data_IF_180727012011
#
_entry.id   IF_180727012011
#
_cell.length_a   1.000
_cell.length_b   1.000
_cell.length_c   1.000
_cell.angle_alpha   90.00
_cell.angle_beta   90.00
_cell.angle_gamma   90.00
#
_symmetry.space_group_name_H-M   'P 1'
#
loop_
_entity.id
_entity.type
_entity.pdbx_description
1 polymer ?
#
# COMPACT_ATOMS: atom_id res chain seq x y z
N UNK A 1 3.76 19.03 10.56
CA UNK A 1 2.74 18.99 11.51
C UNK A 1 3.33 17.15 12.16
N UNK A 2 3.64 17.15 13.04
CA UNK A 2 4.36 15.99 13.63
C UNK A 2 2.76 15.08 14.35
N UNK A 3 2.76 13.37 13.13
CA UNK A 3 1.54 12.65 14.17
C UNK A 3 2.04 12.09 15.16
N UNK A 4 1.18 12.36 16.30
CA UNK A 4 1.61 12.18 17.49
C UNK A 4 -0.02 11.28 18.27
N UNK A 5 0.49 10.12 18.57
CA UNK A 5 -0.79 9.61 19.68
C UNK A 5 -2.15 9.19 18.62
N UNK A 6 -1.62 8.36 17.62
CA UNK A 6 -2.72 7.64 16.30
C UNK A 6 -2.29 6.47 16.47
N UNK A 7 -3.48 5.77 16.37
CA UNK A 7 -3.05 4.54 15.35
C UNK A 7 -3.01 4.10 14.41
N UNK A 8 -1.61 3.62 13.91
CA UNK A 8 -1.25 3.37 12.52
C UNK A 8 -1.31 2.22 12.14
N UNK A 9 -2.13 1.63 11.05
CA UNK A 9 -1.38 0.43 9.93
C UNK A 9 -1.37 0.48 9.20
N UNK A 10 0.32 -0.16 9.59
CA UNK A 10 1.38 -0.54 8.09
C UNK A 10 0.95 -1.88 7.72
N UNK A 11 0.47 -1.41 6.51
CA UNK A 11 0.80 -3.31 5.57
C UNK A 11 1.91 -3.61 4.82
N UNK A 12 3.15 -4.52 4.19
CA UNK A 12 3.93 -4.36 3.71
C UNK A 12 5.47 -4.60 4.68
N UNK A 13 4.92 -4.52 5.65
CA UNK A 13 6.56 -4.31 6.72
C UNK A 13 7.50 -4.81 6.63
N UNK A 14 6.88 -6.24 6.03
CA UNK A 14 8.38 -7.15 5.71
C UNK A 14 9.50 -6.62 4.51
N UNK A 15 8.97 -5.79 4.08
CA UNK A 15 9.50 -5.13 2.72
C UNK A 15 10.88 -4.25 2.98
N UNK A 16 11.36 -4.11 1.58
CA UNK A 16 12.69 -3.04 1.85
C UNK A 16 12.40 -1.41 2.58
N UNK A 17 10.78 -0.98 2.54
CA UNK A 17 11.09 0.67 3.77
C UNK A 17 9.82 0.05 5.14
N UNK A 18 9.68 -0.82 5.16
CA UNK A 18 8.85 -1.46 6.29
C UNK A 18 9.57 -1.29 7.33
N UNK A 19 10.63 -0.93 7.77
CA UNK A 19 11.52 -1.25 8.95
C UNK A 19 11.76 0.15 9.10
N UNK A 20 12.01 1.35 8.13
CA UNK A 20 12.27 2.21 8.67
C UNK A 20 10.81 2.99 8.72
N UNK A 21 9.83 2.61 8.03
CA UNK A 21 9.04 3.14 8.34
C UNK A 21 7.70 3.20 9.70
N UNK A 22 8.02 1.72 9.91
CA UNK A 22 7.71 1.16 11.13
C UNK A 22 8.78 2.08 12.45
N UNK A 23 10.05 2.26 12.59
CA UNK A 23 10.83 2.65 13.23
C UNK A 23 10.73 4.18 13.45
N UNK A 24 10.17 5.05 12.12
CA UNK A 24 9.81 6.30 12.58
C UNK A 24 8.28 6.63 13.23
N UNK A 25 7.45 5.85 12.93
CA UNK A 25 6.07 6.20 13.23
C UNK A 25 5.66 5.45 14.78
N UNK A 26 6.21 4.31 15.36
CA UNK A 26 6.40 4.08 16.13
C UNK A 26 6.96 4.62 17.98
N UNK A 27 7.76 5.92 17.36
CA UNK A 27 8.10 6.98 18.71
C UNK A 27 7.14 7.44 19.02
N UNK A 28 6.51 7.44 18.34
CA UNK A 28 5.31 8.81 18.79
C UNK A 28 3.28 7.79 18.97
N UNK A 29 3.53 6.97 17.86
CA UNK A 29 2.47 6.56 17.63
C UNK A 29 2.28 4.74 18.28
N UNK A 30 1.24 4.56 18.40
CA UNK A 30 0.86 3.28 18.28
C UNK A 30 0.47 2.45 16.96
N UNK A 31 1.76 1.52 16.68
CA UNK A 31 1.83 1.00 15.01
C UNK A 31 1.70 -0.43 15.43
N UNK A 32 0.42 -0.86 14.62
CA UNK A 32 0.55 -1.92 13.78
C UNK A 32 1.04 -2.44 12.70
N UNK A 33 1.68 -3.21 12.37
CA UNK A 33 2.75 -3.71 11.50
C UNK A 33 2.86 -4.70 10.67
N UNK A 34 2.42 -5.37 9.79
CA UNK A 34 1.81 -6.09 9.33
C UNK A 34 2.56 -6.94 7.61
N UNK A 35 3.00 -7.85 7.57
CA UNK A 35 3.00 -8.16 5.82
C UNK A 35 2.66 -9.98 6.09
N UNK A 36 2.61 -10.25 4.67
CA UNK A 36 1.98 -11.81 4.53
C UNK A 36 3.35 -12.30 4.95
N UNK A 37 4.42 -12.33 5.10
CA UNK A 37 5.79 -12.73 5.87
C UNK A 37 6.17 -12.36 6.45
N UNK A 38 5.93 -13.06 7.86
CA UNK A 38 6.54 -12.37 9.41
C UNK A 38 7.59 -12.88 9.85
N UNK A 39 8.37 -12.72 8.41
CA UNK A 39 10.11 -12.40 8.95
C UNK A 39 10.76 -11.71 10.41
N UNK A 40 9.99 -10.88 10.98
CA UNK A 40 10.57 -10.31 11.95
C UNK A 40 9.07 -10.37 12.95
N UNK A 41 9.69 -10.50 14.26
CA UNK A 41 8.74 -10.75 15.37
C UNK A 41 7.30 -10.03 15.81
N UNK A 42 7.81 -8.67 15.77
CA UNK A 42 7.08 -7.64 15.58
C UNK A 42 6.03 -7.38 14.16
N UNK A 43 5.43 -8.18 13.42
CA UNK A 43 5.13 -8.38 12.19
C UNK A 43 3.96 -9.25 12.53
N UNK A 44 1.86 -8.67 12.33
CA UNK A 44 1.27 -9.36 12.50
C UNK A 44 0.63 -9.68 11.05
N UNK A 45 0.49 -10.94 10.86
CA UNK A 45 0.12 -11.68 9.33
C UNK A 45 -1.44 -10.74 8.87
N UNK A 46 -1.13 -10.06 7.74
CA UNK A 46 -2.14 -9.27 7.14
C UNK A 46 -1.78 -9.36 5.55
N UNK A 47 -3.00 -9.85 4.57
CA UNK A 47 -2.88 -9.96 3.38
C UNK A 47 -3.76 -8.75 2.94
N UNK A 48 -3.69 -7.92 2.03
CA UNK A 48 -4.44 -6.76 1.66
C UNK A 48 -5.52 -7.46 0.81
N UNK A 49 -5.14 -8.68 -0.19
CA UNK A 49 -6.29 -9.33 -0.68
C UNK A 49 -7.46 -10.02 -0.09
N UNK A 50 -7.11 -9.95 1.22
CA UNK A 50 -8.12 -11.10 1.91
C UNK A 50 -8.85 -9.65 2.73
N UNK A 51 -9.97 -8.82 2.38
CA UNK A 51 -10.83 -8.00 2.32
C UNK A 51 -11.38 -8.58 3.96
N UNK A 52 -12.14 -9.52 4.30
CA UNK A 52 -12.50 -9.83 5.50
C UNK A 52 -11.92 -9.83 6.72
N UNK A 53 -10.36 -10.74 6.55
CA UNK A 53 -9.29 -10.00 7.57
C UNK A 53 -9.13 -8.36 8.19
N UNK A 54 -8.89 -7.91 6.94
CA UNK A 54 -8.42 -6.39 6.69
C UNK A 54 -9.25 -5.37 7.55
N UNK A 55 -10.94 -6.45 7.37
CA UNK A 55 -11.75 -5.33 8.12
C UNK A 55 -11.85 -6.03 9.37
N UNK A 56 -11.59 -6.74 9.95
CA UNK A 56 -12.11 -7.64 11.37
C UNK A 56 -10.75 -6.89 11.73
N UNK A 57 -9.65 -7.33 11.35
CA UNK A 57 -8.49 -6.01 12.15
C UNK A 57 -8.81 -4.64 12.35
N UNK A 58 -8.54 -4.18 11.11
CA UNK A 58 -9.40 -2.75 11.36
C UNK A 58 -10.54 -2.17 12.40
N UNK A 59 -11.43 -3.01 12.44
CA UNK A 59 -12.24 -3.16 13.15
C UNK A 59 -11.66 -3.07 15.08
N UNK A 60 -11.01 -4.05 14.79
CA UNK A 60 -10.32 -4.14 16.26
C UNK A 60 -9.12 -3.07 16.26
N UNK A 61 -8.03 -3.09 15.54
CA UNK A 61 -7.52 -2.39 16.13
C UNK A 61 -7.61 -0.43 16.00
N UNK A 62 -8.63 -0.03 15.21
CA UNK A 62 -9.03 1.20 15.12
C UNK A 62 -8.23 2.28 14.71
N UNK A 63 -7.65 1.74 13.10
CA UNK A 63 -6.43 3.00 13.06
C UNK A 63 -7.05 4.25 12.76
N UNK A 64 -6.17 5.19 12.75
CA UNK A 64 -6.39 6.71 12.45
C UNK A 64 -6.14 6.95 11.10
N UNK A 65 -5.12 6.07 10.38
CA UNK A 65 -4.37 5.98 9.46
C UNK A 65 -3.83 4.69 8.74
N UNK A 66 -4.16 5.03 7.56
CA UNK A 66 -3.57 3.43 6.58
C UNK A 66 -2.46 3.78 5.78
N UNK A 67 -1.31 3.05 6.19
CA UNK A 67 0.05 3.25 5.00
C UNK A 67 -0.11 2.29 4.51
N UNK A 68 0.30 2.18 3.27
CA UNK A 68 -0.30 0.80 2.22
C UNK A 68 1.55 0.43 1.72
N UNK A 69 2.12 -0.17 2.39
CA UNK A 69 3.62 -0.47 1.82
C UNK A 69 3.76 -2.04 0.48
N UNK A 70 2.25 -2.04 1.16
CA UNK A 70 2.14 -3.71 0.26
C UNK A 70 2.37 -3.69 -1.16
N UNK A 71 3.35 -4.62 -2.09
CA UNK A 71 3.31 -4.20 -3.45
C UNK A 71 3.82 -6.01 -4.09
N UNK A 72 3.73 -6.44 -4.96
CA UNK A 72 4.96 -7.48 -5.95
C UNK A 72 5.45 -6.17 -6.19
N UNK A 73 6.29 -6.03 -6.21
CA UNK A 73 7.39 -5.59 -7.30
C UNK A 73 8.54 -6.12 -7.91
N UNK A 74 8.44 -7.26 -8.02
CA UNK A 74 9.51 -8.11 -8.93
C UNK A 74 8.87 -7.73 -10.04
N UNK A 75 9.84 -6.68 -11.04
CA UNK A 75 9.37 -6.83 -12.65
C UNK A 75 8.99 -7.76 -13.58
N UNK A 76 9.91 -8.82 -13.47
CA UNK A 76 10.03 -10.24 -14.26
C UNK A 76 8.95 -11.42 -13.84
N UNK A 77 8.98 -11.22 -12.61
CA UNK A 77 7.54 -11.97 -12.21
C UNK A 77 6.32 -11.20 -12.07
N UNK A 78 6.00 -9.94 -12.03
CA UNK A 78 4.77 -9.51 -12.64
C UNK A 78 4.34 -9.32 -14.19
N UNK A 79 5.48 -9.79 -14.83
CA UNK A 79 5.05 -9.84 -16.42
C UNK A 79 5.13 -11.07 -16.80
N UNK A 80 5.57 -12.16 -16.09
CA UNK A 80 5.23 -13.48 -16.23
C UNK A 80 3.67 -14.22 -14.82
N UNK A 81 3.22 -13.09 -14.35
CA UNK A 81 2.14 -13.59 -13.76
C UNK A 81 1.80 -12.35 -13.54
N UNK A 82 0.46 -11.45 -14.44
CA UNK A 82 -0.04 -10.39 -14.54
C UNK A 82 -1.07 -10.32 -13.55
N UNK A 83 -1.87 -11.55 -13.80
CA UNK A 83 -3.04 -11.73 -12.91
C UNK A 83 -2.79 -11.55 -11.06
N UNK A 84 -1.63 -11.74 -10.73
CA UNK A 84 -1.36 -11.63 -9.41
C UNK A 84 -0.25 -10.05 -9.04
N UNK A 85 0.12 -9.70 -9.45
CA UNK A 85 0.40 -8.00 -9.54
C UNK A 85 -0.99 -7.07 -9.56
N UNK A 86 -1.77 -7.86 -10.49
CA UNK A 86 -3.30 -6.68 -10.06
C UNK A 86 -4.00 -7.14 -9.04
N UNK A 87 -3.84 -8.14 -9.20
CA UNK A 87 -4.96 -8.86 -7.53
C UNK A 87 -3.93 -8.24 -6.03
N UNK A 88 -2.78 -8.34 -6.18
CA UNK A 88 -1.65 -7.74 -5.17
C UNK A 88 -1.83 -6.02 -5.42
N UNK A 89 -1.42 -5.53 -6.16
CA UNK A 89 -0.81 -4.22 -6.07
C UNK A 89 -2.64 -3.05 -6.55
N UNK A 90 -3.27 -3.79 -7.16
CA UNK A 90 -4.61 -2.77 -7.71
C UNK A 90 -5.45 -3.45 -6.70
N UNK A 91 -6.48 -4.65 -6.87
CA UNK A 91 -7.25 -5.12 -6.01
C UNK A 91 -6.84 -4.75 -4.28
N UNK A 92 -5.79 -5.49 -3.85
CA UNK A 92 -4.99 -5.07 -2.98
C UNK A 92 -5.08 -3.42 -2.24
N UNK A 93 -4.85 -2.75 -2.54
CA UNK A 93 -4.88 -1.29 -2.42
C UNK A 93 -6.20 -0.90 -2.61
N UNK A 94 -7.73 -1.43 -3.52
CA UNK A 94 -9.05 -1.26 -3.53
C UNK A 94 -9.41 -1.67 -2.19
N UNK A 95 -9.00 -3.03 -1.61
CA UNK A 95 -9.82 -3.56 -0.81
C UNK A 95 -9.09 -2.64 0.93
N UNK A 96 -7.98 -2.05 0.28
CA UNK A 96 -7.53 -1.24 1.39
C UNK A 96 -8.15 0.26 1.62
N UNK A 97 -8.76 0.41 0.63
CA UNK A 97 -9.31 1.80 0.34
C UNK A 97 -11.25 1.90 0.73
N UNK A 98 -11.50 0.64 0.74
CA UNK A 98 -12.93 0.25 1.02
C UNK A 98 -12.52 0.45 2.28
N UNK A 99 -11.60 -0.30 3.05
CA UNK A 99 -11.96 -0.61 4.88
C UNK A 99 -11.79 1.34 5.26
N UNK A 100 -10.52 1.70 4.72
CA UNK A 100 -11.03 3.28 4.77
C UNK A 100 -11.53 4.11 4.45
N UNK A 101 -12.19 3.75 3.87
CA UNK A 101 -13.87 4.91 3.37
C UNK A 101 -14.63 4.74 4.59
N UNK A 102 -14.97 2.50 4.80
CA UNK A 102 -15.88 2.61 6.06
C UNK A 102 -15.46 3.69 7.34
N UNK A 103 -13.98 3.39 7.44
CA UNK A 103 -13.68 4.09 9.05
C UNK A 103 -13.51 4.96 9.02
N UNK A 104 -13.63 5.95 7.51
CA UNK A 104 -13.78 7.48 7.48
C UNK A 104 -12.47 7.90 8.02
N UNK A 105 -11.00 6.84 7.13
CA UNK A 105 -9.73 7.49 8.09
C UNK A 105 -9.16 7.78 6.01
N UNK A 106 -8.32 8.59 6.34
CA UNK A 106 -6.77 8.59 5.60
C UNK A 106 -6.26 7.45 5.12
N UNK A 107 -5.97 7.48 4.02
CA UNK A 107 -5.06 6.26 3.54
C UNK A 107 -3.37 7.15 2.88
N UNK A 108 -2.10 6.53 2.90
CA UNK A 108 -1.49 6.94 2.24
C UNK A 108 -0.58 5.83 1.59
N UNK A 109 -0.43 5.82 0.04
CA UNK A 109 -0.42 4.70 -1.13
C UNK A 109 1.35 4.54 -1.33
N UNK A 110 1.90 3.80 -1.38
CA UNK A 110 3.16 3.60 -2.11
C UNK A 110 2.75 3.70 -3.81
N UNK A 111 3.03 4.76 -4.43
CA UNK A 111 2.83 4.31 -6.03
C UNK A 111 4.39 4.59 -6.44
N UNK A 112 4.74 4.44 -7.94
CA UNK A 112 6.01 4.19 -8.91
C UNK A 112 6.35 5.78 -9.72
N UNK A 113 7.20 5.94 -10.33
CA UNK A 113 7.83 6.19 -11.14
C UNK A 113 7.44 5.33 -12.78
N UNK A 114 7.53 4.06 -12.30
CA UNK A 114 7.09 3.05 -13.51
C UNK A 114 5.58 3.53 -14.20
N UNK A 115 4.37 3.95 -13.23
CA UNK A 115 3.71 4.34 -14.08
C UNK A 115 3.66 5.62 -15.35
N UNK A 116 4.97 5.84 -15.64
CA UNK A 116 5.50 6.78 -16.53
C UNK A 116 6.36 5.87 -17.54
N UNK A 117 5.77 6.18 -19.25
CA UNK A 117 6.72 5.57 -20.61
C UNK A 117 8.22 6.18 -20.12
N UNK A 118 8.58 6.90 -19.78
CA UNK A 118 10.02 7.00 -19.87
C UNK A 118 10.79 8.09 -20.93
N UNK A 119 9.74 8.53 -21.80
CA UNK A 119 10.14 9.21 -23.11
C UNK A 119 10.06 10.56 -22.66
N UNK A 120 9.98 11.05 -21.57
CA UNK A 120 10.39 12.69 -21.48
C UNK A 120 11.77 12.34 -20.32
N UNK A 121 12.39 13.53 -20.53
CA UNK A 121 13.81 14.01 -19.28
C UNK A 121 12.37 14.26 -18.11
N UNK A 122 11.73 14.94 -17.56
CA UNK A 122 11.24 15.15 -16.85
C UNK A 122 9.43 14.97 -16.94
N UNK A 123 9.10 14.82 -15.98
CA UNK A 123 7.04 14.44 -15.86
C UNK A 123 6.84 15.04 -14.16
N UNK A 124 5.52 15.99 -14.90
CA UNK A 124 5.09 16.73 -13.30
C UNK A 124 3.83 16.07 -13.08
N UNK A 125 3.26 16.25 -12.13
CA UNK A 125 2.75 15.36 -11.11
C UNK A 125 1.07 15.11 -12.34
N UNK A 126 0.70 16.30 -13.17
CA UNK A 126 -0.28 16.36 -13.99
C UNK A 126 0.44 16.18 -15.23
N UNK A 127 1.11 14.85 -15.97
CA UNK A 127 1.10 14.85 -16.61
C UNK A 127 0.65 13.26 -16.70
N UNK A 128 0.14 12.83 -18.23
CA UNK A 128 -0.75 11.57 -18.35
C UNK A 128 -0.14 10.18 -18.55
N UNK A 129 -0.65 9.48 -17.08
CA UNK A 129 0.53 8.57 -16.70
C UNK A 129 0.40 7.35 -18.21
N UNK A 130 1.47 6.58 -18.56
CA UNK A 130 1.81 5.44 -19.60
C UNK A 130 2.08 4.42 -18.84
N UNK A 131 2.02 3.87 -18.13
CA UNK A 131 2.48 2.92 -18.25
C UNK A 131 3.11 1.33 -18.98
N UNK A 132 4.43 1.11 -18.99
CA UNK A 132 4.37 -0.01 -20.12
C UNK A 132 4.77 -1.24 -19.54
N UNK A 133 4.81 -1.44 -18.06
CA UNK A 133 5.21 -2.82 -17.76
C UNK A 133 3.62 -3.24 -17.00
N UNK A 134 3.77 -4.57 -16.71
CA UNK A 134 2.40 -5.41 -16.00
C UNK A 134 2.57 -4.55 -14.76
N UNK A 135 3.99 -4.41 -13.90
CA UNK A 135 4.13 -3.93 -12.65
C UNK A 135 3.64 -2.38 -12.61
N UNK A 136 3.93 -1.22 -13.67
CA UNK A 136 3.50 -0.37 -13.64
C UNK A 136 2.15 -0.10 -13.75
N UNK A 137 1.10 -0.58 -14.38
CA UNK A 137 0.14 -0.73 -14.91
C UNK A 137 -0.99 -1.67 -13.78
N UNK A 138 -0.08 -2.06 -12.66
CA UNK A 138 -0.91 -2.37 -11.59
C UNK A 138 -1.15 -1.84 -10.40
N UNK A 139 0.25 -0.93 -10.36
CA UNK A 139 0.52 -0.19 -9.53
C UNK A 139 -0.36 1.23 -10.01
N UNK A 140 -0.49 2.04 -10.82
CA UNK A 140 -1.69 2.50 -11.63
C UNK A 140 -2.84 2.64 -11.24
N UNK A 141 -3.45 1.13 -11.73
CA UNK A 141 -4.41 1.12 -11.13
C UNK A 141 -4.57 0.81 -9.88
N UNK A 142 -3.88 0.81 -8.86
CA UNK A 142 -4.32 0.84 -7.09
C UNK A 142 -3.87 2.40 -6.95
N UNK A 143 -3.27 3.38 -7.47
CA UNK A 143 -3.44 4.99 -7.59
C UNK A 143 -4.72 5.65 -8.27
N UNK A 144 -4.91 5.24 -9.32
CA UNK A 144 -6.44 5.03 -9.40
C UNK A 144 -7.56 4.89 -8.02
N UNK A 145 -7.73 3.90 -7.37
CA UNK A 145 -8.67 2.90 -6.57
C UNK A 145 -8.49 4.31 -5.79
N UNK A 146 -7.38 4.45 -5.13
CA UNK A 146 -6.53 5.87 -4.58
C UNK A 146 -7.50 7.40 -4.02
N UNK A 147 -7.44 7.51 -5.50
CA UNK A 147 -7.54 8.99 -5.55
C UNK A 147 -9.32 8.87 -5.63
N UNK A 148 -10.09 7.64 -6.23
CA UNK A 148 -11.34 7.63 -6.36
C UNK A 148 -11.83 7.54 -4.95
N UNK A 149 -11.20 7.18 -4.08
CA UNK A 149 -11.43 6.82 -2.48
C UNK A 149 -11.87 8.18 -1.88
N UNK A 150 -11.14 9.92 -1.95
CA UNK A 150 -11.13 10.63 -1.60
C UNK A 150 -12.07 11.58 -2.14
#
# INVERSE_FOLDING_TARGET
>A
MILTNQNILITGCGGMLGLAVYNTFKVNNNVLASDIDQNEPWLEYIDVRDIESLFKISKSFKPDLIINLAALTDLEYCENHPNEAFVTNGLGQENICLVANTLNIPVVYISTAGIFDGEKEYYHDFDVPNPLSIYGKSKYYGELMTIKSH
#
